data_IF_212573420627
#
_entry.id   IF_212573420627
#
_cell.length_a   1.000
_cell.length_b   1.000
_cell.length_c   1.000
_cell.angle_alpha   90.00
_cell.angle_beta   90.00
_cell.angle_gamma   90.00
#
_symmetry.space_group_name_H-M   'P 1'
#
loop_
_entity.id
_entity.type
_entity.pdbx_description
1 polymer ?
#
# COMPACT_ATOMS: atom_id res chain seq x y z
N UNK A 1 22.44 -4.84 1.32
CA UNK A 1 21.20 -4.81 0.41
C UNK A 1 21.75 -3.68 -0.68
N UNK A 2 21.52 -3.39 -1.65
CA UNK A 2 22.24 -2.26 -2.55
C UNK A 2 20.96 -1.74 -2.86
N UNK A 3 20.60 -0.14 -3.16
CA UNK A 3 19.39 0.01 -3.28
C UNK A 3 19.45 1.18 -4.43
N UNK A 4 18.50 1.22 -5.29
CA UNK A 4 18.59 2.53 -6.78
C UNK A 4 17.01 2.79 -6.24
N UNK A 5 17.14 4.13 -6.01
CA UNK A 5 15.16 4.84 -6.42
C UNK A 5 15.50 5.53 -7.61
N UNK A 6 14.36 5.64 -8.10
CA UNK A 6 13.34 5.87 -9.18
C UNK A 6 12.86 7.26 -9.10
N UNK A 7 12.72 8.52 -9.20
CA UNK A 7 11.16 9.35 -9.00
C UNK A 7 10.86 10.15 -10.26
N UNK A 8 9.85 10.62 -10.01
CA UNK A 8 9.34 11.45 -11.64
C UNK A 8 10.55 12.48 -12.04
N UNK A 9 10.60 12.68 -13.39
CA UNK A 9 9.97 11.80 -14.81
C UNK A 9 10.59 10.28 -14.79
N UNK A 10 9.20 9.35 -14.76
CA UNK A 10 10.14 8.26 -15.04
C UNK A 10 10.25 7.92 -16.91
N UNK A 11 11.71 7.77 -17.22
CA UNK A 11 11.59 7.43 -18.59
C UNK A 11 12.67 6.29 -18.98
N UNK A 12 11.67 5.93 -20.11
CA UNK A 12 12.66 4.66 -20.27
C UNK A 12 14.01 4.42 -20.04
N UNK A 13 14.87 5.27 -20.25
CA UNK A 13 16.28 6.13 -20.23
C UNK A 13 17.02 5.62 -18.85
N UNK A 14 15.87 5.97 -17.52
CA UNK A 14 16.06 5.83 -16.05
C UNK A 14 15.73 4.36 -15.58
N UNK A 15 14.66 3.89 -16.56
CA UNK A 15 14.36 2.06 -16.01
C UNK A 15 15.76 1.46 -16.40
N UNK A 16 16.30 1.94 -18.06
CA UNK A 16 17.65 1.09 -18.86
C UNK A 16 18.01 1.22 -17.69
N UNK A 17 19.02 2.07 -17.09
CA UNK A 17 20.02 2.41 -16.20
C UNK A 17 20.14 1.59 -14.78
N UNK A 18 18.60 1.48 -14.39
CA UNK A 18 18.03 1.34 -13.10
C UNK A 18 18.17 -0.30 -12.64
N UNK A 19 17.50 -0.81 -13.62
CA UNK A 19 16.80 -2.11 -13.84
C UNK A 19 17.30 -3.25 -14.07
N UNK A 20 18.72 -3.43 -14.50
CA UNK A 20 19.44 -4.43 -15.22
C UNK A 20 19.98 -5.23 -13.85
N UNK A 21 20.00 -6.46 -13.44
CA UNK A 21 20.53 -6.49 -12.59
C UNK A 21 20.03 -6.79 -11.05
N UNK A 22 18.83 -6.08 -10.96
CA UNK A 22 18.01 -6.08 -9.66
C UNK A 22 17.28 -7.55 -9.69
N UNK A 23 17.22 -7.67 -8.22
CA UNK A 23 16.86 -8.92 -7.52
C UNK A 23 15.19 -8.42 -7.79
N UNK A 24 14.94 -7.53 -7.20
CA UNK A 24 13.60 -7.02 -6.96
C UNK A 24 13.25 -5.57 -7.37
N UNK A 25 11.95 -5.47 -7.92
CA UNK A 25 11.33 -3.98 -8.46
C UNK A 25 10.25 -3.64 -7.49
N UNK A 26 10.03 -2.43 -6.46
CA UNK A 26 8.93 -2.00 -5.71
C UNK A 26 8.46 -1.14 -6.27
N UNK A 27 7.14 -1.16 -6.72
CA UNK A 27 6.39 0.20 -6.89
C UNK A 27 6.09 0.94 -5.73
N UNK A 28 6.63 2.02 -5.46
CA UNK A 28 6.25 3.07 -4.22
C UNK A 28 5.02 3.68 -5.22
N UNK A 29 4.68 3.80 -5.91
CA UNK A 29 3.62 5.21 -6.59
C UNK A 29 1.98 4.50 -6.29
N UNK A 30 1.34 5.08 -6.56
CA UNK A 30 -0.01 5.45 -6.06
C UNK A 30 -0.88 4.39 -7.02
N UNK A 31 -1.73 3.11 -6.35
CA UNK A 31 -2.35 2.00 -7.03
C UNK A 31 -3.09 2.42 -8.72
N UNK A 32 -3.52 3.64 -8.90
CA UNK A 32 -4.45 4.45 -9.99
C UNK A 32 -3.10 4.54 -10.89
N UNK A 33 -1.81 5.28 -10.64
CA UNK A 33 -0.63 5.19 -11.54
C UNK A 33 -0.16 3.70 -12.40
N UNK A 34 -0.27 3.05 -11.93
CA UNK A 34 0.14 0.89 -12.42
C UNK A 34 -0.53 1.09 -13.44
N UNK A 35 -1.81 1.14 -13.95
CA UNK A 35 -1.99 1.26 -15.51
C UNK A 35 -0.89 1.90 -16.27
N UNK A 36 -0.42 3.02 -16.01
CA UNK A 36 0.23 4.01 -16.59
C UNK A 36 1.89 3.71 -17.03
N UNK A 37 2.32 3.57 -15.79
CA UNK A 37 3.66 2.73 -15.29
C UNK A 37 4.37 1.35 -15.55
N UNK A 38 3.16 0.57 -15.72
CA UNK A 38 3.29 -0.89 -16.30
C UNK A 38 3.78 -0.91 -17.46
N UNK A 39 3.30 -0.45 -18.43
CA UNK A 39 3.60 -0.44 -19.50
C UNK A 39 4.99 0.31 -20.44
N UNK A 40 5.39 0.76 -19.65
CA UNK A 40 6.76 1.72 -19.53
C UNK A 40 8.22 0.64 -19.03
N UNK A 41 7.50 0.12 -17.54
CA UNK A 41 8.60 -0.56 -17.07
C UNK A 41 8.94 -1.67 -17.31
N UNK A 42 7.49 -2.78 -17.77
CA UNK A 42 8.14 -3.84 -18.24
C UNK A 42 9.01 -4.34 -18.89
N UNK A 43 8.98 -3.54 -20.06
CA UNK A 43 9.83 -3.67 -21.77
C UNK A 43 11.23 -4.44 -20.61
N UNK A 44 11.56 -3.67 -19.95
CA UNK A 44 12.96 -3.24 -19.04
C UNK A 44 13.57 -3.98 -17.98
N UNK A 45 12.39 -5.18 -17.84
CA UNK A 45 12.81 -6.55 -17.24
C UNK A 45 13.08 -7.96 -17.83
N UNK A 46 13.97 -8.40 -17.24
CA UNK A 46 13.91 -9.99 -17.67
C UNK A 46 13.37 -10.87 -17.61
N UNK A 47 12.19 -10.97 -16.55
CA UNK A 47 11.39 -11.88 -16.42
C UNK A 47 11.97 -12.44 -15.14
N UNK A 48 12.89 -12.55 -14.72
CA UNK A 48 13.88 -13.20 -13.70
C UNK A 48 13.30 -11.75 -12.07
N UNK A 49 13.54 -10.75 -12.13
CA UNK A 49 12.95 -9.78 -11.09
C UNK A 49 11.32 -9.75 -10.46
N UNK A 50 11.61 -9.96 -9.23
CA UNK A 50 10.05 -9.78 -8.48
C UNK A 50 10.03 -8.39 -8.85
N UNK A 51 8.48 -8.21 -9.31
CA UNK A 51 8.33 -7.13 -9.43
C UNK A 51 7.40 -7.37 -7.83
N UNK A 52 7.15 -6.21 -7.38
CA UNK A 52 6.37 -5.67 -5.82
C UNK A 52 5.54 -4.75 -5.96
N UNK A 53 4.64 -4.62 -5.07
CA UNK A 53 4.47 -3.10 -4.63
C UNK A 53 4.27 -3.46 -3.21
N UNK A 54 3.69 -1.79 -3.25
CA UNK A 54 3.60 -1.58 -1.24
C UNK A 54 1.68 -0.65 -1.50
N UNK A 55 1.29 -0.80 -2.18
CA UNK A 55 -0.19 -0.15 -1.92
C UNK A 55 -1.24 -0.78 -0.81
N UNK A 56 -2.20 -0.35 -0.36
CA UNK A 56 -3.46 -0.62 0.26
C UNK A 56 -4.33 -1.14 -0.12
N UNK A 57 -4.12 -1.54 -0.97
CA UNK A 57 -5.15 -2.54 -1.65
C UNK A 57 -4.71 -3.85 -2.49
N UNK A 58 -4.90 -5.17 -2.67
CA UNK A 58 -4.19 -5.77 -3.24
C UNK A 58 -4.78 -6.80 -4.35
N UNK A 59 -5.74 -6.75 -4.22
CA UNK A 59 -6.57 -7.20 -5.83
C UNK A 59 -6.62 -6.61 -6.93
N UNK A 60 -6.67 -5.52 -7.47
CA UNK A 60 -6.38 -4.98 -8.09
C UNK A 60 -4.59 -5.03 -8.95
N UNK A 61 -3.95 -3.95 -7.96
CA UNK A 61 -2.64 -4.16 -8.27
C UNK A 61 -1.50 -5.46 -8.23
N UNK A 62 -2.59 -6.29 -7.56
CA UNK A 62 -1.77 -7.53 -8.39
C UNK A 62 -1.95 -7.98 -9.00
N UNK A 63 -3.18 -8.01 -9.74
CA UNK A 63 -3.66 -8.44 -11.07
C UNK A 63 -3.38 -7.88 -12.17
N UNK A 64 -3.01 -6.19 -11.82
CA UNK A 64 -2.44 -5.36 -12.93
C UNK A 64 -1.11 -5.95 -12.92
N UNK A 65 -0.38 -6.14 -12.12
CA UNK A 65 1.29 -6.54 -12.44
C UNK A 65 1.25 -7.95 -13.52
N UNK A 66 0.59 -8.73 -12.35
CA UNK A 66 0.51 -10.14 -13.35
C UNK A 66 0.24 -10.42 -14.98
N UNK A 67 -0.92 -9.33 -15.16
CA UNK A 67 -1.11 -9.31 -17.07
C UNK A 67 -0.23 -8.34 -17.31
N UNK A 68 0.39 -7.71 -16.88
CA UNK A 68 1.81 -6.86 -17.43
C UNK A 68 2.96 -7.88 -17.45
N UNK A 69 3.17 -8.53 -16.42
CA UNK A 69 4.50 -8.85 -16.19
C UNK A 69 4.35 -10.58 -15.73
N UNK A 70 5.12 -11.03 -16.86
CA UNK A 70 5.19 -13.16 -16.91
C UNK A 70 6.44 -13.68 -15.80
N UNK A 71 7.09 -12.60 -15.24
CA UNK A 71 7.81 -13.19 -14.41
C UNK A 71 7.11 -13.27 -12.89
N UNK A 72 7.86 -13.46 -11.53
CA UNK A 72 7.34 -13.35 -10.33
C UNK A 72 6.57 -12.17 -10.01
N UNK A 73 5.10 -11.51 -9.33
CA UNK A 73 4.72 -10.82 -8.73
C UNK A 73 5.06 -11.60 -7.29
N UNK A 74 4.79 -10.12 -6.35
CA UNK A 74 4.59 -10.32 -4.93
C UNK A 74 4.14 -8.98 -4.08
N UNK A 75 2.69 -9.40 -4.16
CA UNK A 75 2.08 -8.37 -3.77
C UNK A 75 2.46 -7.56 -2.18
N UNK A 76 2.66 -6.36 -1.88
CA UNK A 76 2.98 -6.39 -0.38
C UNK A 76 2.16 -5.22 -0.01
N UNK A 77 1.77 -5.06 1.73
CA UNK A 77 1.06 -3.49 2.22
C UNK A 77 1.34 -3.57 3.42
N UNK A 78 2.81 -2.36 4.19
CA UNK A 78 2.79 -2.57 5.00
C UNK A 78 1.78 -1.78 5.43
N UNK A 79 1.70 -2.40 6.33
CA UNK A 79 0.03 -1.54 7.22
C UNK A 79 0.59 -0.41 8.59
N UNK A 80 1.67 0.24 7.81
CA UNK A 80 1.85 1.20 8.80
C UNK A 80 2.10 2.82 7.99
N UNK A 81 1.76 3.69 8.54
CA UNK A 81 2.11 4.86 8.07
C UNK A 81 3.70 5.38 8.11
N UNK A 82 4.04 6.63 7.65
CA UNK A 82 5.50 6.84 7.42
C UNK A 82 5.93 6.90 8.61
N UNK A 83 5.16 7.21 9.54
CA UNK A 83 6.35 7.14 10.98
C UNK A 83 5.81 6.29 11.90
N UNK A 84 6.11 4.67 11.67
CA UNK A 84 5.23 3.98 12.60
C UNK A 84 5.94 3.80 13.86
N UNK A 85 5.48 3.48 15.40
CA UNK A 85 6.22 2.68 16.38
C UNK A 85 6.64 1.34 16.32
N UNK A 86 8.23 0.88 16.83
CA UNK A 86 8.76 -0.24 16.38
C UNK A 86 7.55 -1.45 16.50
N UNK A 87 6.76 -1.31 17.61
CA UNK A 87 5.88 -2.39 17.85
C UNK A 87 4.54 -2.33 16.29
N UNK A 88 4.47 -1.38 15.67
CA UNK A 88 3.67 -1.43 14.22
C UNK A 88 4.19 -2.08 13.30
N UNK A 89 5.53 -2.23 12.58
CA UNK A 89 5.46 -2.99 11.66
C UNK A 89 5.59 -4.10 11.30
N UNK A 90 4.16 -4.18 10.88
CA UNK A 90 3.73 -5.52 10.01
C UNK A 90 3.61 -5.25 9.09
N UNK A 91 3.85 -6.32 7.76
CA UNK A 91 3.47 -6.01 6.47
C UNK A 91 2.67 -7.56 5.74
N UNK A 92 2.01 -7.02 5.10
CA UNK A 92 1.13 -8.33 4.53
C UNK A 92 1.91 -8.60 3.32
N UNK A 93 1.95 -9.89 2.59
CA UNK A 93 2.80 -10.41 1.88
C UNK A 93 1.59 -11.33 0.90
N UNK A 94 0.93 -10.81 -0.49
CA UNK A 94 0.20 -11.43 -0.96
C UNK A 94 1.05 -12.29 -2.59
N UNK A 95 1.41 -13.40 -2.61
CA UNK A 95 2.11 -14.04 -3.58
C UNK A 95 1.39 -13.94 -4.87
N UNK A 96 2.01 -13.62 -5.93
CA UNK A 96 0.78 -13.85 -7.05
C UNK A 96 1.23 -15.57 -7.63
N UNK A 97 0.56 -15.75 -8.79
CA UNK A 97 0.58 -16.85 -9.33
C UNK A 97 1.66 -17.21 -10.01
N UNK A 98 3.10 -16.64 -10.32
CA UNK A 98 4.21 -17.19 -10.48
C UNK A 98 4.88 -17.09 -9.29
N UNK A 99 4.45 -16.23 -8.52
CA UNK A 99 5.96 -16.45 -7.20
C UNK A 99 5.83 -17.68 -7.18
N UNK A 100 7.51 -18.22 -6.41
CA UNK A 100 7.92 -19.28 -5.45
C UNK A 100 8.05 -19.02 -4.23
N UNK A 101 8.17 -19.73 -3.27
CA UNK A 101 8.81 -19.71 -2.20
C UNK A 101 10.06 -19.27 -2.02
N UNK A 102 10.87 -19.22 -2.66
CA UNK A 102 12.28 -18.52 -2.69
C UNK A 102 11.82 -17.10 -3.07
N UNK A 103 11.36 -16.44 -4.10
CA UNK A 103 10.61 -15.24 -4.47
C UNK A 103 10.13 -14.73 -2.96
N UNK A 104 9.23 -15.58 -2.82
CA UNK A 104 8.49 -14.79 -1.19
C UNK A 104 9.52 -14.83 -0.29
N UNK A 105 10.15 -15.65 0.00
CA UNK A 105 11.40 -15.56 0.85
C UNK A 105 12.32 -14.50 1.34
N UNK A 106 12.46 -14.20 -0.38
CA UNK A 106 13.17 -12.83 -0.48
C UNK A 106 12.69 -11.58 -0.02
N UNK A 107 11.79 -11.41 -0.69
CA UNK A 107 10.88 -10.31 -0.38
C UNK A 107 10.18 -10.15 1.62
N UNK A 108 10.22 -11.12 1.94
CA UNK A 108 9.79 -11.59 3.65
C UNK A 108 11.30 -11.35 4.13
N UNK A 109 12.47 -11.44 3.38
CA UNK A 109 13.60 -11.30 4.15
C UNK A 109 13.81 -9.57 4.12
N UNK A 110 13.86 -9.09 2.91
CA UNK A 110 14.14 -8.10 3.23
C UNK A 110 13.05 -6.46 3.99
N UNK A 111 11.91 -7.18 4.28
CA UNK A 111 11.28 -6.59 4.73
C UNK A 111 11.64 -6.77 6.92
N UNK A 112 12.16 -8.18 7.04
CA UNK A 112 12.88 -8.23 8.17
C UNK A 112 13.87 -7.91 8.58
N UNK A 113 14.78 -7.65 7.17
CA UNK A 113 15.64 -6.51 7.86
C UNK A 113 15.85 -5.33 7.85
N UNK A 114 14.37 -5.25 7.90
CA UNK A 114 13.90 -3.80 8.46
C UNK A 114 13.19 -3.24 9.86
N UNK A 115 13.23 -4.83 10.33
CA UNK A 115 12.58 -4.95 11.81
C UNK A 115 11.13 -5.03 11.56
N UNK A 116 10.74 -5.45 10.45
CA UNK A 116 9.13 -5.76 9.95
C UNK A 116 8.98 -7.13 10.29
N UNK A 117 7.71 -7.27 10.67
CA UNK A 117 6.94 -9.03 11.20
C UNK A 117 6.15 -8.94 9.83
N UNK A 118 6.40 -9.74 9.02
CA UNK A 118 5.41 -10.48 7.89
C UNK A 118 4.58 -11.56 8.26
N UNK A 119 3.38 -11.50 7.39
CA UNK A 119 2.53 -13.10 7.33
C UNK A 119 1.77 -12.73 6.13
N UNK A 120 1.79 -14.10 5.64
CA UNK A 120 1.43 -14.39 4.22
C UNK A 120 -0.52 -13.88 4.32
N UNK A 121 -1.24 -13.26 3.11
CA UNK A 121 -2.21 -13.84 2.36
C UNK A 121 -2.88 -14.40 1.07
N UNK A 122 -4.18 -13.80 1.10
CA UNK A 122 -4.12 -13.95 -0.56
C UNK A 122 -5.21 -13.04 -0.56
N UNK A 123 -5.05 -11.68 -1.57
CA UNK A 123 -5.25 -10.36 -2.19
C UNK A 123 -6.93 -10.16 -1.77
N UNK A 124 -7.49 -11.87 -1.88
CA UNK A 124 -9.18 -11.33 -1.58
C UNK A 124 -9.23 -11.46 0.04
N UNK A 125 -8.67 -12.15 0.63
CA UNK A 125 -8.34 -12.08 2.30
C UNK A 125 -7.75 -10.76 2.86
N UNK A 126 -7.41 -10.35 2.07
CA UNK A 126 -6.59 -9.32 2.43
C UNK A 126 -7.69 -8.02 2.27
N UNK A 127 -8.19 -7.72 1.06
CA UNK A 127 -8.55 -6.51 0.88
C UNK A 127 -10.32 -6.91 1.33
N UNK A 128 -10.52 -7.90 1.96
CA UNK A 128 -12.18 -8.03 2.41
C UNK A 128 -11.44 -7.88 3.97
N UNK A 129 -10.53 -8.12 4.86
CA UNK A 129 -9.62 -7.60 6.15
C UNK A 129 -9.79 -5.97 6.05
N UNK A 130 -8.90 -5.30 4.91
CA UNK A 130 -8.80 -3.78 4.75
C UNK A 130 -9.93 -3.03 4.96
N UNK A 131 -11.07 -3.53 4.00
CA UNK A 131 -12.40 -3.13 4.11
C UNK A 131 -12.93 -3.21 5.08
N UNK A 132 -13.25 -4.34 5.92
CA UNK A 132 -13.81 -4.36 7.77
C UNK A 132 -12.34 -3.55 8.59
N UNK A 133 -11.81 -3.30 8.32
CA UNK A 133 -10.97 -2.49 9.82
C UNK A 133 -10.64 -1.48 9.14
N UNK A 134 -10.01 -1.02 8.00
CA UNK A 134 -10.07 0.72 7.75
C UNK A 134 -11.08 1.12 7.00
N UNK A 135 -12.09 0.76 6.39
CA UNK A 135 -13.55 0.98 6.07
C UNK A 135 -14.16 1.42 6.97
N UNK A 136 -14.94 0.82 7.96
CA UNK A 136 -14.90 0.93 9.74
C UNK A 136 -14.35 2.01 10.39
N UNK A 137 -12.93 2.22 10.45
CA UNK A 137 -12.51 3.43 10.91
C UNK A 137 -12.54 4.68 10.15
N UNK A 138 -12.64 4.65 9.10
CA UNK A 138 -12.88 6.15 8.31
C UNK A 138 -14.14 6.08 8.29
N UNK A 139 -15.48 5.52 8.33
CA UNK A 139 -16.75 5.26 8.57
C UNK A 139 -17.32 6.34 9.94
N UNK A 140 -16.35 5.16 11.10
CA UNK A 140 -17.00 5.89 12.23
C UNK A 140 -15.98 7.11 12.60
N UNK A 141 -15.30 7.66 11.74
CA UNK A 141 -14.42 9.10 11.81
C UNK A 141 -15.21 9.93 11.17
N UNK A 142 -15.57 9.57 9.86
CA UNK A 142 -17.29 10.33 9.32
C UNK A 142 -18.20 10.94 9.78
N UNK A 143 -18.56 10.14 10.44
CA UNK A 143 -19.67 9.82 11.31
C UNK A 143 -19.50 10.99 12.57
N UNK A 144 -18.52 11.41 12.80
CA UNK A 144 -17.50 12.44 14.30
C UNK A 144 -18.22 13.42 13.48
N UNK A 145 -17.52 13.54 12.78
CA UNK A 145 -17.48 15.27 11.77
C UNK A 145 -18.72 15.75 11.19
N UNK A 146 -19.53 15.20 10.80
CA UNK A 146 -20.99 15.03 10.19
C UNK A 146 -21.85 14.89 10.86
N UNK A 147 -21.82 14.83 12.64
CA UNK A 147 -22.53 14.88 13.59
C UNK A 147 -22.34 16.07 13.80
N UNK A 148 -20.96 16.69 14.20
CA UNK A 148 -20.54 18.38 14.87
C UNK A 148 -20.27 19.12 13.60
N UNK A 149 -20.36 18.99 12.57
CA UNK A 149 -20.99 19.88 11.15
C UNK A 149 -22.14 20.46 11.25
N UNK A 150 -22.81 19.51 11.37
CA UNK A 150 -24.67 20.41 11.49
C UNK A 150 -25.03 20.76 12.70
N UNK A 151 -23.69 20.46 14.25
CA UNK A 151 -24.49 20.28 15.38
C UNK A 151 -23.21 21.69 16.37
N UNK A 152 -23.27 22.80 15.83
CA UNK A 152 -22.32 23.63 16.39
C UNK A 152 -22.38 24.25 17.57
N UNK A 153 -23.74 24.05 18.49
CA UNK A 153 -24.77 24.04 19.57
C UNK A 153 -24.20 22.79 20.65
N UNK A 154 -23.07 22.01 20.08
CA UNK A 154 -22.86 20.50 20.93
C UNK A 154 -21.40 21.05 21.16
N UNK A 155 -20.44 21.88 20.75
CA UNK A 155 -19.25 22.45 20.72
C UNK A 155 -18.99 22.35 22.15
N UNK A 156 -19.62 23.59 23.05
CA UNK A 156 -19.44 23.51 24.59
C UNK A 156 -19.67 22.19 25.55
N UNK A 157 -20.06 21.05 24.97
CA UNK A 157 -20.06 19.85 25.37
C UNK A 157 -19.21 18.87 25.03
N UNK A 158 -18.01 19.19 24.31
CA UNK A 158 -16.70 18.33 23.69
C UNK A 158 -16.20 18.24 24.73
N UNK A 159 -16.26 16.71 25.06
CA UNK A 159 -15.40 15.49 26.49
C UNK A 159 -13.91 15.74 25.73
N UNK A 160 -12.66 15.32 26.72
CA UNK A 160 -11.35 15.20 26.44
C UNK A 160 -11.26 14.02 25.77
N UNK A 161 -12.16 13.00 25.89
CA UNK A 161 -12.35 11.68 25.01
C UNK A 161 -12.37 11.76 23.83
N UNK A 162 -13.47 12.71 23.31
CA UNK A 162 -14.50 12.77 22.40
C UNK A 162 -13.20 13.99 21.60
N UNK A 163 -12.95 14.81 21.74
CA UNK A 163 -11.90 15.90 21.44
C UNK A 163 -10.65 14.86 20.84
N UNK A 164 -9.96 13.99 21.39
CA UNK A 164 -9.11 13.56 21.31
C UNK A 164 -9.37 12.19 19.46
N UNK A 165 -10.46 11.71 19.91
CA UNK A 165 -10.97 11.60 18.52
C UNK A 165 -11.30 12.25 17.63
N UNK A 166 -11.48 13.42 17.42
CA UNK A 166 -11.94 14.05 16.76
C UNK A 166 -10.32 14.23 15.82
N UNK A 167 -9.16 14.92 16.67
CA UNK A 167 -8.02 15.41 16.08
C UNK A 167 -7.47 13.88 15.27
N UNK A 168 -7.11 12.79 15.90
CA UNK A 168 -7.56 11.47 15.44
C UNK A 168 -7.93 11.42 13.95
N UNK A 169 -9.09 11.72 14.12
CA UNK A 169 -10.16 12.08 12.79
C UNK A 169 -9.84 12.74 11.81
N UNK A 170 -9.02 14.06 12.20
CA UNK A 170 -8.86 15.13 11.27
C UNK A 170 -8.01 14.87 10.46
N UNK A 171 -7.11 14.51 11.21
CA UNK A 171 -5.90 13.27 10.15
C UNK A 171 -6.15 12.57 8.86
N UNK A 172 -7.34 12.04 9.09
CA UNK A 172 -7.47 10.91 8.41
C UNK A 172 -8.56 11.58 7.05
N UNK A 173 -9.40 12.53 7.42
CA UNK A 173 -10.21 13.30 6.43
C UNK A 173 -9.13 14.20 5.43
N UNK A 174 -8.23 14.99 6.45
CA UNK A 174 -7.17 15.83 5.84
C UNK A 174 -6.22 15.53 4.46
N UNK A 175 -5.81 14.56 5.58
CA UNK A 175 -4.19 14.23 4.89
C UNK A 175 -4.36 12.71 4.08
N UNK A 176 -5.24 12.05 4.97
CA UNK A 176 -5.50 10.53 4.16
C UNK A 176 -6.63 10.52 2.73
N UNK A 177 -7.40 11.89 2.95
CA UNK A 177 -8.30 11.76 1.99
C UNK A 177 -8.43 10.91 0.77
N UNK A 178 -7.48 11.24 -0.20
CA UNK A 178 -7.50 10.71 -1.07
C UNK A 178 -7.10 9.30 -1.35
N UNK A 179 -6.57 8.09 -0.37
CA UNK A 179 -6.49 7.19 -0.10
C UNK A 179 -7.64 6.35 0.35
N UNK A 180 -8.57 6.79 1.00
CA UNK A 180 -9.63 6.57 1.23
C UNK A 180 -10.72 6.16 0.14
N UNK A 181 -10.89 7.49 -0.59
CA UNK A 181 -11.64 7.88 -1.61
C UNK A 181 -10.92 6.36 -2.87
N UNK A 182 -10.18 6.28 -2.97
CA UNK A 182 -9.62 5.07 -3.46
C UNK A 182 -9.98 3.61 -2.90
N UNK A 183 -9.88 3.71 -1.39
CA UNK A 183 -10.12 2.15 -0.79
C UNK A 183 -11.63 2.16 -1.21
N UNK A 184 -12.45 2.71 -1.61
CA UNK A 184 -13.98 2.69 -1.60
C UNK A 184 -14.05 2.55 -3.09
N UNK A 185 -13.75 2.61 -3.83
CA UNK A 185 -13.63 2.69 -5.68
C UNK A 185 -13.33 1.18 -5.35
N UNK A 186 -11.81 0.93 -4.92
CA UNK A 186 -11.57 -0.98 -5.28
C UNK A 186 -11.72 -1.66 -4.46
N UNK A 187 -12.27 -1.66 -3.43
CA UNK A 187 -13.87 -2.44 -3.02
C UNK A 187 -14.73 -2.49 -2.88
#
# INVERSE_FOLDING_TARGET
>A
HTVAGLDLPLTDEAFAEALPGADAVFLCIPAGAMAEVLPHLVPHLDGRQILADITSVKMQPLGQMERAYAGPVVGTHPLFGPKPQPSDLRVCITPGAAATDTHIGLVEGLFKDMGCSTFRSTAEAHDSAAASIQGLNFISSLAYFATLAEHEELLPFITPSFRRRLEASRKLLTEDAPLFEWLFEAN
#
